data_IF_161433921253
#
_entry.id   IF_161433921253
#
_cell.length_a   1.000
_cell.length_b   1.000
_cell.length_c   1.000
_cell.angle_alpha   90.00
_cell.angle_beta   90.00
_cell.angle_gamma   90.00
#
_symmetry.space_group_name_H-M   'P 1'
#
loop_
_entity.id
_entity.type
_entity.pdbx_description
1 polymer ?
#
# COMPACT_ATOMS: atom_id res chain seq x y z
N UNK A 1 1.44 14.83 6.93
CA UNK A 1 2.73 13.59 6.18
C UNK A 1 3.18 12.45 7.39
N UNK A 2 3.31 11.51 6.26
CA UNK A 2 3.91 10.06 6.71
C UNK A 2 5.30 10.11 6.98
N UNK A 3 5.63 10.73 8.44
CA UNK A 3 7.34 10.88 9.20
C UNK A 3 8.31 9.47 9.24
N UNK A 4 7.85 8.62 7.74
CA UNK A 4 9.34 7.15 8.11
C UNK A 4 10.42 7.00 7.75
N UNK A 5 10.95 7.01 8.96
CA UNK A 5 12.56 6.91 8.94
C UNK A 5 12.94 5.85 8.70
N UNK A 6 13.92 5.33 7.21
CA UNK A 6 14.09 4.02 6.97
C UNK A 6 15.57 4.21 7.37
N UNK A 7 16.19 2.94 7.62
CA UNK A 7 18.07 2.96 7.97
C UNK A 7 18.45 2.99 7.35
N UNK A 8 18.54 2.35 6.14
CA UNK A 8 18.88 1.85 5.12
C UNK A 8 18.58 2.84 3.97
N UNK A 9 19.11 3.51 2.47
CA UNK A 9 18.99 3.46 1.73
C UNK A 9 17.90 2.61 0.70
N UNK A 10 18.78 1.45 0.74
CA UNK A 10 18.25 -0.17 -0.17
C UNK A 10 16.92 -0.08 0.45
N UNK A 11 16.73 -0.02 1.76
CA UNK A 11 15.11 -0.15 2.18
C UNK A 11 14.26 1.13 1.65
N UNK A 12 14.63 2.07 1.62
CA UNK A 12 14.40 3.67 1.59
C UNK A 12 13.49 3.08 -0.28
N UNK A 13 14.68 2.65 -1.18
CA UNK A 13 14.06 2.30 -2.28
C UNK A 13 13.06 1.59 -2.55
N UNK A 14 12.98 0.30 -1.62
CA UNK A 14 12.40 -0.64 -1.15
C UNK A 14 10.85 -0.36 -1.37
N UNK A 15 10.69 0.40 0.14
CA UNK A 15 9.43 1.00 -0.08
C UNK A 15 9.24 1.68 -0.83
N UNK A 16 9.65 2.69 -1.18
CA UNK A 16 9.41 3.54 -2.52
C UNK A 16 8.54 2.79 -3.51
N UNK A 17 9.47 1.34 -4.14
CA UNK A 17 8.95 0.78 -5.22
C UNK A 17 7.28 -0.04 -4.36
N UNK A 18 7.59 -0.63 -3.22
CA UNK A 18 5.93 -1.00 -2.99
C UNK A 18 5.00 0.24 -3.26
N UNK A 19 5.36 1.37 -2.59
CA UNK A 19 4.41 2.28 -2.54
C UNK A 19 4.01 2.34 -4.28
N UNK A 20 4.73 2.45 -4.98
CA UNK A 20 4.19 2.74 -6.17
C UNK A 20 3.36 1.83 -6.65
N UNK A 21 4.08 0.38 -6.68
CA UNK A 21 3.25 -0.80 -6.98
C UNK A 21 1.52 -0.69 -6.40
N UNK A 22 1.31 0.03 -5.26
CA UNK A 22 0.00 0.07 -3.91
C UNK A 22 -0.55 1.27 -4.66
N UNK A 23 0.08 2.28 -5.06
CA UNK A 23 -0.18 3.62 -5.86
C UNK A 23 -1.16 3.06 -7.23
N UNK A 24 -0.77 2.11 -8.06
CA UNK A 24 -1.14 1.58 -9.10
C UNK A 24 -2.02 0.81 -9.41
N UNK A 25 -2.03 -0.06 -7.89
CA UNK A 25 -3.63 -0.97 -7.59
C UNK A 25 -4.58 0.01 -7.62
N UNK A 26 -4.37 0.74 -6.48
CA UNK A 26 -5.40 1.69 -5.95
C UNK A 26 -5.62 2.78 -7.48
N UNK A 27 -5.05 3.06 -8.32
CA UNK A 27 -5.59 3.70 -9.16
C UNK A 27 -6.62 2.55 -10.12
N UNK A 28 -5.91 1.92 -10.49
CA UNK A 28 -6.41 0.15 -11.07
C UNK A 28 -8.38 0.01 -10.54
N UNK A 29 -8.01 0.54 -9.15
CA UNK A 29 -9.15 -0.10 -8.23
C UNK A 29 -10.20 0.95 -8.60
N UNK A 30 -9.99 2.04 -8.54
CA UNK A 30 -10.80 3.47 -8.31
C UNK A 30 -11.49 3.32 -9.93
N UNK A 31 -10.44 2.69 -11.08
CA UNK A 31 -11.13 2.76 -12.49
C UNK A 31 -12.52 1.50 -12.24
N UNK A 32 -12.15 1.07 -11.51
CA UNK A 32 -12.85 0.23 -12.00
C UNK A 32 -14.48 -0.03 -11.18
N UNK A 33 -13.98 1.26 -10.13
CA UNK A 33 -15.21 1.47 -9.41
C UNK A 33 -16.12 2.62 -10.09
N UNK A 34 -14.92 3.60 -10.85
CA UNK A 34 -15.46 4.45 -12.07
C UNK A 34 -16.68 3.76 -13.10
N UNK A 35 -16.14 2.59 -13.21
CA UNK A 35 -16.76 2.02 -14.24
C UNK A 35 -18.09 1.29 -13.41
N UNK A 36 -18.43 1.34 -11.99
CA UNK A 36 -19.34 0.52 -11.78
C UNK A 36 -19.10 -0.96 -11.08
N UNK A 37 -17.72 -1.53 -11.26
CA UNK A 37 -17.36 -2.75 -11.28
C UNK A 37 -17.17 -3.36 -9.37
N UNK A 38 -17.06 -2.15 -8.67
CA UNK A 38 -16.98 -2.55 -7.57
C UNK A 38 -17.75 -1.44 -6.77
N UNK A 39 -17.81 -1.84 -5.39
CA UNK A 39 -19.14 -0.43 -4.84
C UNK A 39 -18.16 0.23 -4.09
N UNK A 40 -16.38 0.01 -3.68
CA UNK A 40 -15.98 0.76 -2.52
C UNK A 40 -14.80 1.53 -3.77
N UNK A 41 -14.35 2.88 -3.29
CA UNK A 41 -12.95 2.88 -3.54
C UNK A 41 -11.71 3.15 -2.62
N UNK A 42 -10.48 3.01 -3.40
CA UNK A 42 -9.13 3.08 -2.60
C UNK A 42 -8.24 4.21 -2.33
N UNK A 43 -7.86 4.02 -1.08
CA UNK A 43 -7.13 5.76 -0.87
C UNK A 43 -5.57 4.82 -0.37
N UNK A 44 -4.65 6.07 -0.91
CA UNK A 44 -3.24 5.57 -0.25
C UNK A 44 -3.34 6.56 1.54
N UNK A 45 -3.07 5.36 2.35
CA UNK A 45 -2.58 5.13 3.49
C UNK A 45 -1.52 4.99 4.26
N UNK A 46 -1.55 5.05 5.43
CA UNK A 46 0.76 4.68 6.00
C UNK A 46 0.55 3.24 6.28
N UNK A 47 -0.39 2.81 5.49
CA UNK A 47 0.27 1.14 5.05
C UNK A 47 0.18 0.74 3.67
N UNK A 48 0.51 2.14 2.96
CA UNK A 48 0.82 2.31 1.55
C UNK A 48 2.03 1.67 0.65
N UNK A 49 2.92 1.70 1.72
CA UNK A 49 4.68 1.10 1.46
C UNK A 49 4.34 -0.03 2.14
N UNK A 50 3.77 -0.92 3.07
CA UNK A 50 3.66 -2.35 3.58
C UNK A 50 3.01 -3.55 2.11
N UNK A 51 4.09 -4.65 1.98
CA UNK A 51 3.84 -5.46 1.78
C UNK A 51 2.54 -6.47 1.96
N UNK A 52 1.79 -7.32 1.42
CA UNK A 52 0.73 -7.55 1.61
C UNK A 52 0.75 -8.69 3.06
N UNK A 53 2.04 -9.33 2.74
CA UNK A 53 2.65 -10.41 3.64
C UNK A 53 2.93 -9.82 5.22
N UNK A 54 3.50 -8.97 5.35
CA UNK A 54 3.92 -7.70 5.88
C UNK A 54 2.39 -6.77 7.30
N UNK A 55 1.68 -6.40 6.25
CA UNK A 55 0.63 -6.17 6.87
C UNK A 55 -0.07 -7.40 7.37
N UNK A 56 -0.29 -8.72 6.73
CA UNK A 56 -0.42 -9.73 7.75
C UNK A 56 0.11 -9.68 8.80
N UNK A 57 1.26 -10.15 8.84
CA UNK A 57 2.09 -10.41 9.48
C UNK A 57 2.33 -10.12 11.09
N UNK A 58 2.14 -8.58 10.62
CA UNK A 58 1.87 -7.52 11.63
C UNK A 58 0.58 -7.21 12.33
N UNK A 59 -0.42 -7.15 11.51
CA UNK A 59 -1.69 -6.92 11.84
C UNK A 59 -2.70 -8.21 12.01
N UNK A 60 -2.74 -9.74 11.55
CA UNK A 60 -2.90 -10.37 12.01
C UNK A 60 -2.87 -11.06 13.23
N UNK A 61 -3.32 -10.71 14.14
CA UNK A 61 -3.16 -11.21 15.82
C UNK A 61 -2.92 -12.79 15.97
N UNK A 62 -2.91 -13.44 15.30
CA UNK A 62 -2.79 -15.10 14.82
C UNK A 62 -1.19 -15.24 15.14
N UNK A 63 -0.56 -15.34 16.60
CA UNK A 63 0.72 -16.09 16.57
C UNK A 63 0.76 -17.54 16.80
#
# INVERSE_FOLDING_TARGET
EHNKLYESETEERFRMKIFAENKHKVAKHNQRFERGEVTYRLATNKYSDMLHHEFVHTMNGFN
#
